data_IF_661159964015
#
_entry.id   IF_661159964015
#
_cell.length_a   1.000
_cell.length_b   1.000
_cell.length_c   1.000
_cell.angle_alpha   90.00
_cell.angle_beta   90.00
_cell.angle_gamma   90.00
#
_symmetry.space_group_name_H-M   'P 1'
#
loop_
_entity.id
_entity.type
_entity.pdbx_description
1 polymer ?
#
# COMPACT_ATOMS: atom_id res chain seq x y z
N UNK A 1 -68.50 -24.98 -24.68
CA UNK A 1 -67.09 -25.83 -24.96
C UNK A 1 -66.76 -24.23 -25.91
N UNK A 2 -65.39 -24.34 -25.54
CA UNK A 2 -64.27 -23.62 -26.21
C UNK A 2 -63.14 -22.84 -25.31
N UNK A 3 -62.11 -23.54 -25.23
CA UNK A 3 -60.72 -22.51 -25.43
C UNK A 3 -60.19 -22.56 -23.83
N UNK A 4 -58.65 -22.60 -23.54
CA UNK A 4 -57.76 -22.98 -23.76
C UNK A 4 -56.93 -23.08 -22.24
N UNK A 5 -55.58 -23.47 -22.35
CA UNK A 5 -54.72 -23.97 -21.81
C UNK A 5 -53.81 -22.48 -21.58
N UNK A 6 -53.28 -22.16 -21.14
CA UNK A 6 -51.71 -21.29 -20.41
C UNK A 6 -50.65 -22.38 -19.10
N UNK A 7 -50.51 -22.89 -19.35
CA UNK A 7 -49.03 -23.28 -18.47
C UNK A 7 -48.22 -22.34 -18.23
N UNK A 8 -48.52 -21.89 -16.99
CA UNK A 8 -47.36 -20.90 -16.36
C UNK A 8 -46.22 -21.48 -16.42
N UNK A 9 -45.10 -21.64 -17.22
CA UNK A 9 -43.77 -22.12 -16.89
C UNK A 9 -42.85 -21.25 -15.98
N UNK A 10 -42.97 -21.73 -14.55
CA UNK A 10 -41.76 -21.11 -13.71
C UNK A 10 -40.75 -21.10 -14.36
N UNK A 11 -39.96 -20.59 -14.55
CA UNK A 11 -38.44 -20.97 -14.93
C UNK A 11 -37.82 -20.61 -13.75
N UNK A 12 -37.73 -21.39 -12.36
CA UNK A 12 -36.35 -21.22 -11.92
C UNK A 12 -35.21 -20.95 -12.09
N UNK A 13 -34.80 -19.49 -12.55
CA UNK A 13 -33.78 -18.94 -12.12
C UNK A 13 -33.12 -18.64 -11.25
N UNK A 14 -32.41 -19.67 -10.91
CA UNK A 14 -31.61 -19.62 -9.69
C UNK A 14 -30.12 -18.94 -10.10
N UNK A 15 -30.46 -17.81 -9.25
CA UNK A 15 -29.44 -16.73 -9.46
C UNK A 15 -27.77 -17.52 -7.88
N UNK A 16 -27.42 -18.16 -8.94
CA UNK A 16 -26.03 -18.21 -8.13
C UNK A 16 -25.35 -16.71 -8.21
N UNK A 17 -25.67 -16.02 -7.47
CA UNK A 17 -24.92 -15.39 -6.65
C UNK A 17 -23.22 -16.49 -6.77
N UNK A 18 -22.59 -16.04 -7.58
CA UNK A 18 -21.18 -16.09 -7.45
C UNK A 18 -20.57 -14.63 -6.33
N UNK A 19 -20.11 -15.20 -4.80
CA UNK A 19 -19.91 -14.97 -4.38
C UNK A 19 -18.27 -14.68 -4.74
N UNK A 20 -18.38 -13.64 -5.43
CA UNK A 20 -16.86 -12.89 -5.67
C UNK A 20 -16.13 -12.45 -4.51
N UNK A 21 -15.57 -13.18 -3.54
CA UNK A 21 -15.01 -13.17 -2.25
C UNK A 21 -13.84 -11.56 -2.83
N UNK A 22 -14.27 -10.37 -2.13
CA UNK A 22 -13.78 -9.45 -2.04
C UNK A 22 -12.61 -9.55 -1.68
N UNK A 23 -11.33 -10.39 -2.03
CA UNK A 23 -10.20 -9.49 -2.52
C UNK A 23 -9.63 -9.12 -3.51
N UNK A 24 -10.31 -7.88 -3.16
CA UNK A 24 -9.58 -6.83 -3.66
C UNK A 24 -7.75 -6.37 -3.14
N UNK A 25 -6.98 -7.22 -3.84
CA UNK A 25 -5.54 -7.13 -4.23
C UNK A 25 -5.42 -6.07 -4.58
N UNK A 26 -5.78 -4.65 -3.50
CA UNK A 26 -4.92 -2.96 -4.17
C UNK A 26 -3.98 -3.28 -5.10
N UNK A 27 -4.35 -3.18 -6.18
CA UNK A 27 -3.52 -2.79 -7.45
C UNK A 27 -3.10 -1.63 -7.48
N UNK A 28 -2.39 -0.91 -6.78
CA UNK A 28 -1.50 0.16 -6.17
C UNK A 28 0.06 -0.47 -6.53
N UNK A 29 0.68 -0.12 -7.10
CA UNK A 29 2.33 -0.17 -7.37
C UNK A 29 3.13 -0.42 -6.14
N UNK A 30 4.46 -1.27 -6.70
CA UNK A 30 5.20 -0.79 -5.62
C UNK A 30 5.16 0.65 -4.68
N UNK A 31 5.57 1.76 -5.85
CA UNK A 31 5.69 3.21 -5.31
C UNK A 31 5.07 3.74 -4.59
N UNK A 32 3.65 2.87 -4.20
CA UNK A 32 2.77 3.40 -3.66
C UNK A 32 2.76 2.99 -1.91
N UNK A 33 3.89 1.75 -1.85
CA UNK A 33 3.92 1.34 -0.54
C UNK A 33 4.43 2.64 0.43
N UNK A 34 5.68 3.02 -0.52
CA UNK A 34 6.41 4.51 0.55
C UNK A 34 5.41 5.26 1.22
N UNK A 35 4.70 6.02 0.31
CA UNK A 35 3.73 6.81 0.48
C UNK A 35 2.58 6.50 1.65
N UNK A 36 1.82 4.81 1.45
CA UNK A 36 1.04 4.43 2.09
C UNK A 36 1.48 4.21 3.70
N UNK A 37 2.74 3.82 3.70
CA UNK A 37 3.67 3.82 5.06
C UNK A 37 3.73 4.89 5.44
N UNK A 38 4.55 6.30 4.90
CA UNK A 38 4.53 7.39 5.35
C UNK A 38 2.91 7.97 6.20
N UNK A 39 2.13 8.12 5.11
CA UNK A 39 0.86 8.24 6.17
C UNK A 39 0.18 7.45 7.15
N UNK A 40 0.23 6.09 6.97
CA UNK A 40 -0.01 5.57 8.73
C UNK A 40 0.39 6.02 9.66
N UNK A 41 2.21 6.48 9.27
CA UNK A 41 3.00 6.73 10.25
C UNK A 41 2.60 8.38 11.14
N UNK A 42 2.13 9.23 10.08
CA UNK A 42 1.80 10.21 10.37
C UNK A 42 0.26 10.44 10.57
N UNK A 43 -0.46 9.10 10.77
CA UNK A 43 -1.35 8.69 11.21
C UNK A 43 -1.47 8.44 12.32
N UNK A 44 -0.66 7.60 12.95
CA UNK A 44 -0.37 6.95 13.86
C UNK A 44 -1.25 5.40 13.57
N UNK A 45 -1.43 5.02 12.42
CA UNK A 45 -2.33 3.59 12.13
C UNK A 45 -1.44 2.65 12.02
N UNK A 46 -1.59 2.06 13.42
CA UNK A 46 -0.91 0.81 12.86
C UNK A 46 -1.27 -0.46 12.19
N UNK A 47 -2.30 -0.68 12.04
CA UNK A 47 -3.20 -1.30 11.94
C UNK A 47 -2.92 -1.43 10.13
N UNK A 48 -3.10 -0.24 9.13
CA UNK A 48 -2.74 -0.41 7.82
C UNK A 48 -0.49 -0.66 7.73
N UNK A 49 -0.02 -0.16 9.47
CA UNK A 49 1.53 -0.36 9.13
C UNK A 49 2.05 -1.73 8.94
N UNK A 50 1.34 -2.50 10.10
CA UNK A 50 1.04 -4.32 9.80
C UNK A 50 0.72 -4.70 8.88
N UNK A 51 -0.66 -3.63 7.76
CA UNK A 51 -0.94 -4.65 6.78
C UNK A 51 0.10 -4.09 5.59
N UNK A 52 0.52 -3.00 5.36
CA UNK A 52 1.90 -2.96 4.71
C UNK A 52 3.30 -4.03 4.92
N UNK A 53 3.14 -4.88 5.79
CA UNK A 53 4.62 -5.11 6.04
C UNK A 53 4.23 -7.11 5.50
N UNK A 54 5.38 -7.53 4.64
CA UNK A 54 5.46 -8.98 4.37
C UNK A 54 5.44 -9.53 5.43
N UNK A 55 5.30 -9.21 6.94
CA UNK A 55 6.10 -9.94 7.93
C UNK A 55 5.29 -9.47 9.34
N UNK A 56 3.95 -9.62 9.69
CA UNK A 56 3.48 -8.87 10.86
C UNK A 56 5.09 -8.65 12.37
N UNK A 57 4.83 -7.97 12.63
CA UNK A 57 5.47 -7.55 14.23
C UNK A 57 4.60 -7.42 15.25
N UNK A 58 5.06 -7.87 16.43
CA UNK A 58 4.27 -7.58 17.59
C UNK A 58 5.01 -5.72 18.14
N UNK A 59 5.74 -5.07 17.81
CA UNK A 59 5.84 -3.87 18.29
C UNK A 59 4.48 -3.04 17.53
N UNK A 60 3.56 -3.31 16.84
CA UNK A 60 2.76 -2.68 16.73
C UNK A 60 1.15 -3.33 16.62
N UNK A 61 0.21 -2.52 17.18
CA UNK A 61 -1.13 -2.69 17.36
C UNK A 61 -2.23 -2.55 16.21
N UNK A 62 -2.33 -4.27 15.79
CA UNK A 62 -2.88 -4.32 14.92
C UNK A 62 -4.49 -3.77 14.61
N UNK A 63 -5.07 -3.75 15.72
CA UNK A 63 -6.27 -2.81 15.71
C UNK A 63 -6.31 -1.56 16.16
N UNK A 64 -5.57 -0.89 15.75
CA UNK A 64 -5.19 0.91 16.21
C UNK A 64 -5.15 1.23 14.80
N UNK A 65 -6.61 2.01 14.77
CA UNK A 65 -6.49 2.25 13.32
C UNK A 65 -6.45 3.80 13.51
N UNK A 66 -6.19 4.56 12.37
CA UNK A 66 -5.63 6.03 11.86
C UNK A 66 -6.44 6.88 13.29
N UNK A 67 -5.38 6.99 13.88
CA UNK A 67 -5.71 8.47 14.83
C UNK A 67 -6.32 9.86 14.56
N UNK A 68 -5.62 10.26 13.21
CA UNK A 68 -5.77 11.51 12.73
C UNK A 68 -5.91 10.99 10.98
N UNK A 69 -6.11 12.29 10.44
CA UNK A 69 -6.37 11.93 9.12
C UNK A 69 -5.47 12.94 8.09
N UNK A 70 -4.31 13.61 8.89
CA UNK A 70 -3.13 14.18 7.86
C UNK A 70 -2.61 13.36 7.48
N UNK A 71 -2.28 13.84 5.67
CA UNK A 71 -1.22 13.36 4.73
C UNK A 71 -0.11 14.27 4.27
N UNK A 72 1.15 13.43 4.53
CA UNK A 72 1.78 13.72 3.35
C UNK A 72 1.36 14.84 2.25
N UNK A 73 1.92 16.00 1.48
CA UNK A 73 1.60 16.96 0.45
C UNK A 73 3.19 16.91 -0.10
N UNK A 74 3.99 17.35 0.30
CA UNK A 74 5.56 17.49 -0.06
C UNK A 74 6.16 16.71 0.66
N UNK A 75 7.04 15.70 -0.98
CA UNK A 75 8.02 14.66 -0.74
C UNK A 75 8.45 14.49 -2.16
N UNK A 76 9.44 14.07 -2.06
CA UNK A 76 10.60 13.48 -2.99
C UNK A 76 10.79 11.99 -2.55
N UNK A 77 10.24 11.30 -4.04
CA UNK A 77 10.49 9.82 -3.95
C UNK A 77 11.54 9.63 -5.07
N UNK A 78 12.59 8.42 -4.19
CA UNK A 78 13.60 8.23 -5.25
C UNK A 78 13.50 6.22 -5.21
N UNK A 79 13.59 5.83 -6.46
CA UNK A 79 13.61 4.37 -6.47
C UNK A 79 14.87 3.87 -7.13
N UNK A 80 15.23 2.89 -6.56
CA UNK A 80 16.03 2.21 -6.77
C UNK A 80 15.91 0.42 -7.48
N UNK A 81 15.89 -0.06 -8.79
CA UNK A 81 14.75 -1.51 -8.93
C UNK A 81 16.30 -2.27 -8.98
N UNK A 82 16.21 -3.34 -7.75
CA UNK A 82 17.18 -4.47 -7.90
C UNK A 82 16.65 -5.38 -8.94
N UNK A 83 15.28 -5.68 -9.06
CA UNK A 83 14.05 -6.60 -9.54
C UNK A 83 12.83 -6.49 -10.29
N UNK A 84 12.38 -6.82 -11.00
CA UNK A 84 10.88 -7.11 -11.26
C UNK A 84 10.09 -6.73 -10.11
N UNK A 85 10.65 -7.44 -9.14
CA UNK A 85 9.86 -8.37 -7.88
C UNK A 85 10.53 -7.36 -6.58
N UNK A 86 11.49 -6.96 -6.57
CA UNK A 86 11.71 -6.21 -5.62
C UNK A 86 12.67 -4.82 -6.09
N UNK A 87 12.52 -3.73 -5.00
CA UNK A 87 12.98 -2.45 -5.43
C UNK A 87 12.61 -1.44 -3.90
N UNK A 88 13.85 -0.95 -3.75
CA UNK A 88 14.09 0.44 -2.80
C UNK A 88 13.51 1.66 -3.29
N UNK A 89 13.13 1.85 -2.21
CA UNK A 89 12.87 3.39 -2.19
C UNK A 89 13.27 4.39 -0.85
N UNK A 90 13.53 5.88 -1.34
CA UNK A 90 13.96 6.67 -0.38
C UNK A 90 13.45 7.95 -0.37
N UNK A 91 12.06 8.17 0.51
CA UNK A 91 10.82 9.15 0.71
C UNK A 91 11.63 10.22 1.19
N UNK A 92 11.30 11.39 0.84
CA UNK A 92 11.70 12.80 2.10
C UNK A 92 10.50 13.61 2.03
N UNK A 93 10.26 13.71 2.63
CA UNK A 93 8.86 14.49 3.50
C UNK A 93 8.90 15.35 3.89
N UNK A 94 8.32 16.72 4.35
CA UNK A 94 7.55 17.53 4.99
C UNK A 94 6.49 16.69 6.09
N UNK A 95 6.74 16.65 7.56
CA UNK A 95 6.10 16.36 8.63
C UNK A 95 4.85 17.09 8.70
N UNK A 96 3.67 16.78 7.98
CA UNK A 96 2.32 17.90 8.27
C UNK A 96 1.90 18.40 9.32
N UNK A 97 2.63 17.08 11.21
CA UNK A 97 2.13 18.01 12.29
C UNK A 97 3.01 18.36 13.19
N UNK A 98 4.65 18.39 11.40
CA UNK A 98 5.63 19.18 12.37
C UNK A 98 6.34 20.06 11.28
N UNK A 99 5.82 20.94 10.55
CA UNK A 99 5.99 22.09 9.18
C UNK A 99 7.73 22.44 9.25
N UNK A 100 8.34 22.68 10.40
CA UNK A 100 9.76 22.14 9.88
C UNK A 100 10.61 21.11 9.85
N UNK A 101 9.78 20.40 10.24
CA UNK A 101 10.86 18.70 10.00
C UNK A 101 10.59 18.07 8.84
N UNK A 102 11.75 18.20 8.00
CA UNK A 102 11.42 17.40 7.07
C UNK A 102 12.03 15.66 7.53
N UNK A 103 11.67 14.55 6.88
CA UNK A 103 12.07 13.19 7.61
C UNK A 103 12.38 12.51 6.33
N UNK A 104 13.18 11.69 6.56
CA UNK A 104 13.07 10.56 5.56
C UNK A 104 13.28 9.09 6.22
N UNK A 105 12.12 8.40 4.70
CA UNK A 105 11.91 6.94 5.11
C UNK A 105 13.12 6.08 3.90
N UNK A 106 13.41 5.05 4.36
CA UNK A 106 14.12 4.00 3.53
C UNK A 106 13.91 2.39 4.05
N UNK A 107 13.70 2.39 2.76
CA UNK A 107 12.87 0.97 2.65
C UNK A 107 13.14 0.01 1.42
N UNK A 108 12.54 -1.32 1.65
CA UNK A 108 12.54 -2.38 0.49
C UNK A 108 11.38 -2.88 0.17
N UNK A 109 10.48 -2.76 -0.54
CA UNK A 109 9.17 -3.42 -1.16
C UNK A 109 9.64 -4.05 -1.92
N UNK A 110 8.38 -5.70 -1.67
CA UNK A 110 8.91 -6.80 -2.67
C UNK A 110 7.70 -7.46 -2.83
N UNK A 111 7.73 -7.96 -4.20
CA UNK A 111 6.21 -8.54 -4.73
C UNK A 111 6.37 -9.84 -3.63
N UNK A 112 4.75 -10.39 -2.78
CA UNK A 112 3.96 -11.10 -2.64
C UNK A 112 3.28 -11.45 -3.31
N UNK A 113 2.78 -13.13 -3.03
CA UNK A 113 1.23 -13.46 -3.27
C UNK A 113 -0.09 -12.34 -2.45
N UNK A 114 0.13 -11.63 -1.62
CA UNK A 114 -0.52 -10.92 -1.41
C UNK A 114 -0.40 -9.13 -1.57
N UNK A 115 0.37 -8.95 -2.08
CA UNK A 115 0.60 -8.11 -3.37
C UNK A 115 1.68 -7.37 -2.86
N UNK A 116 2.34 -6.11 -3.22
CA UNK A 116 3.61 -5.60 -2.66
C UNK A 116 3.88 -4.77 -1.05
N UNK A 117 4.86 -5.47 -0.34
CA UNK A 117 5.02 -5.76 1.01
C UNK A 117 6.17 -4.95 1.61
N UNK A 118 6.32 -4.05 2.29
CA UNK A 118 7.69 -3.21 2.63
C UNK A 118 8.04 -4.86 3.62
N UNK A 119 9.92 -4.74 3.70
CA UNK A 119 10.35 -6.36 3.99
C UNK A 119 10.54 -5.91 6.01
N UNK A 120 10.21 -4.66 6.31
CA UNK A 120 10.71 -4.27 7.79
C UNK A 120 9.68 -3.19 8.52
N UNK A 121 9.57 -3.34 9.71
CA UNK A 121 8.65 -1.60 10.23
C UNK A 121 9.71 -0.73 10.15
N UNK A 122 10.96 -0.81 10.99
CA UNK A 122 12.05 0.11 11.05
C UNK A 122 12.76 0.65 9.24
N UNK A 123 13.51 1.66 9.48
CA UNK A 123 14.63 1.59 8.59
C UNK A 123 15.80 0.79 7.91
N UNK A 124 15.89 1.18 6.52
CA UNK A 124 17.16 0.04 6.57
C UNK A 124 18.85 0.77 6.86
N UNK A 125 19.14 -0.14 7.87
CA UNK A 125 20.14 0.18 8.08
C UNK A 125 21.71 0.56 7.28
N UNK A 126 21.80 -0.53 6.36
CA UNK A 126 22.75 -0.92 4.93
C UNK A 126 22.33 -0.14 3.97
N UNK A 127 21.28 0.61 3.72
CA UNK A 127 20.65 1.00 2.57
C UNK A 127 21.44 1.51 1.80
N UNK A 128 22.62 2.41 1.69
CA UNK A 128 23.39 3.31 1.13
C UNK A 128 24.13 1.62 0.12
N UNK A 129 24.64 0.69 0.88
CA UNK A 129 25.27 -0.57 0.53
C UNK A 129 24.39 -1.46 -0.58
N UNK A 130 23.21 -1.80 0.35
CA UNK A 130 22.35 -2.14 -0.76
C UNK A 130 21.60 -1.78 -2.54
N UNK A 131 21.91 -0.46 -2.05
CA UNK A 131 21.80 0.14 -3.81
C UNK A 131 22.93 0.90 -4.45
N UNK A 132 24.38 0.56 -3.98
CA UNK A 132 24.77 1.03 -4.73
C UNK A 132 25.03 1.07 -5.82
N UNK A 133 24.95 -0.08 -6.56
CA UNK A 133 25.03 -0.29 -7.99
C UNK A 133 23.86 -0.57 -8.77
N UNK A 134 22.65 0.19 -8.30
CA UNK A 134 21.93 0.64 -8.94
C UNK A 134 21.90 1.25 -9.05
N UNK A 135 20.70 1.56 -10.33
CA UNK A 135 20.21 3.26 -10.88
C UNK A 135 19.73 4.03 -10.31
N UNK A 136 19.34 4.99 -9.80
CA UNK A 136 18.47 5.80 -9.02
C UNK A 136 17.30 6.55 -9.79
N UNK A 137 16.05 6.41 -9.78
CA UNK A 137 14.93 6.74 -10.86
C UNK A 137 13.91 7.65 -9.27
N UNK A 138 14.43 8.88 -10.18
CA UNK A 138 13.20 9.88 -9.21
C UNK A 138 12.44 9.90 -9.81
N UNK A 139 11.15 9.54 -9.10
CA UNK A 139 9.81 9.20 -9.31
C UNK A 139 9.05 10.21 -9.45
N UNK A 140 9.00 11.57 -8.17
CA UNK A 140 8.71 12.43 -7.57
C UNK A 140 9.79 13.55 -6.79
N UNK A 141 9.46 14.67 -7.24
CA UNK A 141 10.88 16.49 -6.74
C UNK A 141 9.69 16.83 -5.51
N UNK A 142 10.16 16.84 -4.72
CA UNK A 142 9.62 18.21 -4.05
C UNK A 142 9.79 19.20 -4.62
N UNK A 143 8.35 19.67 -5.12
CA UNK A 143 7.77 20.54 -4.94
C UNK A 143 6.95 21.88 -4.09
N UNK A 144 7.44 22.99 -3.84
CA UNK A 144 6.06 23.94 -3.25
C UNK A 144 5.51 24.45 -4.49
N UNK A 145 4.01 23.73 -4.25
CA UNK A 145 2.82 24.72 -4.86
C UNK A 145 3.38 26.29 -4.89
#
# INVERSE_FOLDING_TARGET
>A
MKKLLYIFSISFLVLITAACGKNEVDESGPADIPIKWVNAQIQNDQSKMVELLDKKTTALDQNQNAERKDTIKKYTLTEWKATNENYFYKIEFQDPTDKEKLRTDKMEVIKTESGWKRTKYGNIVDFDRLVEDLKPKVLRELHDE
#
